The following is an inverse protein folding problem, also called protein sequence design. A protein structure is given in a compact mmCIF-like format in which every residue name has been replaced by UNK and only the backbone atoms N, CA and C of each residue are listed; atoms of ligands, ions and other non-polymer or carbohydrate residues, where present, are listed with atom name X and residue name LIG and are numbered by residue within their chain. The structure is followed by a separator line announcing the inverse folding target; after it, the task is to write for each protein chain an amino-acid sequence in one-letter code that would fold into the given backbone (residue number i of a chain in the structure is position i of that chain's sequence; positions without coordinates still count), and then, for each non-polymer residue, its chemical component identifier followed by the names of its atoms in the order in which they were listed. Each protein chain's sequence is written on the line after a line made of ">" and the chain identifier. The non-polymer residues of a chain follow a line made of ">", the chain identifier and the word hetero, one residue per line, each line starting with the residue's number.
data_IF_424753420993
#
_entry.id   IF_424753420993
#
_cell.length_a   1.000
_cell.length_b   1.000
_cell.length_c   1.000
_cell.angle_alpha   90.00
_cell.angle_beta   90.00
_cell.angle_gamma   90.00
#
_symmetry.space_group_name_H-M   'P 1'
#
loop_
_entity.id
_entity.type
_entity.pdbx_description
1 polymer ?
#
# COMPACT_ATOMS: atom_id res chain seq x y z
N UNK A 1 -5.12 44.86 -43.36
CA UNK A 1 -5.72 45.20 -42.67
C UNK A 1 -6.96 44.20 -43.42
N UNK A 2 -7.34 42.76 -43.64
CA UNK A 2 -8.30 42.55 -43.69
C UNK A 2 -10.12 42.63 -43.18
N UNK A 3 -10.65 43.01 -44.17
CA UNK A 3 -11.93 43.60 -43.35
C UNK A 3 -12.99 42.01 -43.06
N UNK A 4 -13.20 42.50 -41.76
CA UNK A 4 -13.93 41.60 -41.06
C UNK A 4 -15.42 41.41 -42.25
N UNK A 5 -15.13 39.71 -42.43
CA UNK A 5 -16.22 39.28 -43.66
C UNK A 5 -18.03 39.35 -43.39
N UNK A 6 -18.54 40.05 -44.28
CA UNK A 6 -20.37 40.40 -43.66
C UNK A 6 -20.65 38.90 -43.09
N UNK A 7 -21.25 39.29 -42.10
CA UNK A 7 -22.34 37.79 -41.15
C UNK A 7 -23.37 37.11 -42.11
N UNK A 8 -23.33 37.48 -43.33
CA UNK A 8 -24.15 36.80 -44.60
C UNK A 8 -23.40 35.78 -44.82
N UNK A 9 -22.19 35.45 -44.56
CA UNK A 9 -21.71 34.24 -45.54
C UNK A 9 -21.10 33.40 -44.24
N UNK A 10 -21.63 33.19 -42.94
CA UNK A 10 -21.40 32.23 -42.28
C UNK A 10 -22.72 31.66 -41.70
N UNK A 11 -22.86 30.32 -42.42
CA UNK A 11 -23.99 29.16 -43.11
C UNK A 11 -23.77 28.93 -41.28
N UNK A 12 -24.99 29.59 -40.35
CA UNK A 12 -24.71 28.67 -38.97
C UNK A 12 -25.63 27.64 -38.88
N UNK A 13 -25.50 26.43 -39.13
CA UNK A 13 -25.98 24.95 -39.24
C UNK A 13 -26.43 24.73 -37.50
N UNK A 14 -27.83 24.79 -37.12
CA UNK A 14 -27.92 24.42 -35.40
C UNK A 14 -28.10 22.65 -35.50
N UNK A 15 -26.84 21.95 -36.14
CA UNK A 15 -26.22 21.14 -36.16
C UNK A 15 -24.41 20.78 -35.29
N UNK A 16 -24.10 22.50 -36.19
CA UNK A 16 -22.81 22.33 -35.88
C UNK A 16 -22.46 23.06 -34.66
N UNK A 17 -23.63 24.18 -34.11
CA UNK A 17 -23.74 24.53 -32.90
C UNK A 17 -23.92 23.71 -31.64
N UNK A 18 -24.49 22.52 -31.89
CA UNK A 18 -24.46 21.22 -30.65
C UNK A 18 -23.41 20.95 -30.54
N UNK A 19 -22.53 20.75 -31.76
CA UNK A 19 -21.44 20.04 -31.42
C UNK A 19 -20.20 20.76 -30.84
N UNK A 20 -20.53 21.92 -30.95
CA UNK A 20 -19.32 23.00 -30.22
C UNK A 20 -19.63 22.90 -29.15
N UNK A 21 -20.97 22.94 -28.63
CA UNK A 21 -21.27 22.97 -26.92
C UNK A 21 -20.83 21.59 -26.02
N UNK A 22 -20.60 20.60 -27.14
CA UNK A 22 -20.60 19.53 -26.79
C UNK A 22 -18.88 19.42 -26.57
N UNK A 23 -18.39 20.03 -27.26
CA UNK A 23 -17.09 20.01 -27.89
C UNK A 23 -16.26 20.92 -26.66
N UNK A 24 -16.69 21.89 -26.26
CA UNK A 24 -16.41 22.69 -25.28
C UNK A 24 -16.63 22.49 -23.81
N UNK A 25 -18.38 21.32 -23.34
CA UNK A 25 -17.95 20.51 -22.19
C UNK A 25 -16.46 19.77 -22.03
N UNK A 26 -16.75 19.06 -23.39
CA UNK A 26 -15.61 18.04 -23.20
C UNK A 26 -14.26 18.31 -23.10
N UNK A 27 -13.92 19.74 -23.79
CA UNK A 27 -13.14 19.99 -23.06
C UNK A 27 -12.52 20.83 -21.88
N UNK A 28 -13.72 21.26 -21.22
CA UNK A 28 -13.48 21.45 -19.57
C UNK A 28 -13.51 20.53 -19.00
N UNK A 29 -14.06 19.08 -19.39
CA UNK A 29 -14.11 17.88 -18.39
C UNK A 29 -12.78 17.68 -18.68
N UNK A 30 -12.16 17.18 -19.50
CA UNK A 30 -10.69 17.11 -19.84
C UNK A 30 -9.64 17.84 -19.31
N UNK A 31 -9.51 19.28 -19.29
CA UNK A 31 -8.93 20.21 -18.61
C UNK A 31 -9.15 19.79 -17.19
N UNK A 32 -10.14 19.70 -16.45
CA UNK A 32 -10.32 19.38 -15.12
C UNK A 32 -9.80 18.05 -14.86
N UNK A 33 -9.61 16.86 -15.52
CA UNK A 33 -9.01 15.50 -15.52
C UNK A 33 -7.64 15.94 -15.33
N UNK A 34 -7.15 16.49 -16.43
CA UNK A 34 -5.57 16.89 -16.65
C UNK A 34 -4.80 17.74 -15.46
N UNK A 35 -5.35 18.79 -14.90
CA UNK A 35 -5.50 19.54 -13.62
C UNK A 35 -5.44 18.59 -12.53
N UNK A 36 -6.71 17.73 -12.20
CA UNK A 36 -6.75 16.70 -11.20
C UNK A 36 -5.23 15.61 -11.27
N UNK A 37 -5.32 15.34 -12.25
CA UNK A 37 -4.24 14.02 -12.65
C UNK A 37 -2.13 14.98 -12.12
N UNK A 38 -1.98 16.45 -12.79
CA UNK A 38 -1.35 16.94 -12.18
C UNK A 38 -0.64 17.17 -10.84
N UNK A 39 -1.82 17.37 -10.52
CA UNK A 39 -2.15 17.80 -8.78
C UNK A 39 -1.51 16.51 -8.17
N UNK A 40 -2.17 15.46 -8.67
CA UNK A 40 -1.93 14.39 -7.66
C UNK A 40 -0.25 13.51 -7.72
N UNK A 41 0.47 13.50 -6.75
CA UNK A 41 1.51 12.77 -6.67
C UNK A 41 1.66 11.23 -6.92
N UNK A 42 2.94 10.76 -7.25
CA UNK A 42 2.86 9.42 -7.93
C UNK A 42 3.81 9.07 -7.13
N UNK A 43 3.99 7.76 -6.05
CA UNK A 43 5.02 7.32 -5.41
C UNK A 43 5.77 5.99 -6.47
N UNK A 44 7.07 6.40 -6.92
CA UNK A 44 7.63 5.48 -7.63
C UNK A 44 9.03 4.27 -6.68
N UNK A 45 9.08 3.35 -7.17
CA UNK A 45 9.74 2.27 -6.22
C UNK A 45 11.04 2.15 -6.88
N UNK A 46 12.06 2.41 -6.37
CA UNK A 46 13.02 2.01 -7.78
C UNK A 46 14.17 0.98 -7.01
N UNK A 47 14.62 -0.03 -7.38
CA UNK A 47 15.33 -0.84 -6.70
C UNK A 47 16.45 -0.90 -6.87
N UNK A 48 17.76 -0.89 -6.12
CA UNK A 48 19.26 -0.44 -6.37
C UNK A 48 19.90 -1.35 -5.15
N UNK A 49 21.23 -1.52 -5.65
CA UNK A 49 22.18 -1.80 -4.90
C UNK A 49 22.37 -1.22 -4.02
N UNK A 50 22.37 -1.82 -2.28
CA UNK A 50 22.89 -1.06 -0.98
C UNK A 50 24.60 -1.03 -1.39
N UNK A 51 24.85 0.34 -0.78
CA UNK A 51 26.32 0.91 -0.93
C UNK A 51 26.30 0.92 0.96
N UNK A 52 25.60 1.42 1.33
CA UNK A 52 25.71 2.21 2.91
C UNK A 52 25.67 0.70 3.88
N UNK A 53 26.88 0.22 3.60
CA UNK A 53 27.16 -0.91 4.54
C UNK A 53 27.43 -0.44 6.32
N UNK A 54 27.93 0.79 6.59
CA UNK A 54 28.52 0.81 7.55
C UNK A 54 27.43 1.65 8.12
N UNK A 55 26.08 2.09 7.83
CA UNK A 55 24.86 2.66 8.85
C UNK A 55 24.74 1.43 9.96
N UNK A 56 24.36 1.83 11.43
CA UNK A 56 23.48 1.05 12.20
C UNK A 56 22.45 0.78 11.87
N UNK A 57 21.71 -0.49 12.52
CA UNK A 57 20.39 -0.69 12.28
C UNK A 57 19.58 -0.83 13.62
N UNK A 58 18.81 0.29 13.64
CA UNK A 58 17.71 0.01 15.00
C UNK A 58 16.87 -0.94 14.64
N UNK A 59 16.89 -1.38 16.23
CA UNK A 59 15.47 -2.34 16.04
C UNK A 59 14.96 -1.35 17.68
N UNK A 60 13.53 -1.65 17.16
CA UNK A 60 12.66 -1.46 18.32
C UNK A 60 11.55 -2.11 18.58
N UNK A 61 11.82 -2.60 19.86
CA UNK A 61 11.13 -3.96 20.01
C UNK A 61 10.19 -3.37 21.20
N UNK A 62 8.69 -4.66 20.93
CA UNK A 62 7.74 -4.59 22.35
C UNK A 62 7.06 -5.80 21.91
N UNK A 63 7.12 -6.41 23.22
CA UNK A 63 6.94 -7.67 23.18
C UNK A 63 6.25 -8.18 24.43
N UNK A 64 5.63 -8.93 24.62
CA UNK A 64 4.92 -9.81 26.11
C UNK A 64 4.90 -11.40 25.63
N UNK A 65 5.92 -12.07 26.36
CA UNK A 65 5.66 -13.62 26.87
C UNK A 65 5.27 -13.80 28.16
N UNK A 66 3.94 -14.97 27.68
CA UNK A 66 3.21 -15.64 28.92
C UNK A 66 4.39 -16.44 29.82
N UNK A 67 5.19 -15.82 30.50
CA UNK A 67 6.32 -16.27 31.12
C UNK A 67 6.86 -15.18 32.22
N UNK A 68 6.82 -15.12 33.88
CA UNK A 68 7.27 -13.95 34.82
C UNK A 68 9.06 -13.57 34.09
N UNK A 69 9.28 -12.39 34.39
CA UNK A 69 10.53 -12.33 33.79
C UNK A 69 11.62 -12.49 34.54
N UNK A 70 11.70 -13.09 35.72
CA UNK A 70 12.61 -13.52 36.76
C UNK A 70 12.99 -15.34 35.97
N UNK A 71 11.97 -15.57 34.92
CA UNK A 71 12.63 -17.13 34.29
C UNK A 71 12.67 -16.83 32.70
N UNK A 72 12.62 -15.66 32.50
CA UNK A 72 13.33 -15.51 30.67
C UNK A 72 14.57 -14.42 30.91
N UNK A 73 15.03 -14.66 29.73
CA UNK A 73 16.18 -13.71 29.45
C UNK A 73 16.06 -13.40 27.67
N UNK A 74 16.20 -12.38 27.50
CA UNK A 74 15.95 -11.73 26.08
C UNK A 74 18.23 -11.45 25.71
N UNK A 75 18.35 -11.62 24.68
CA UNK A 75 19.93 -11.70 23.90
C UNK A 75 19.78 -11.82 22.57
N UNK A 76 21.01 -10.81 22.00
CA UNK A 76 20.69 -11.10 20.73
C UNK A 76 22.34 -11.10 20.40
N UNK A 77 22.33 -11.74 19.31
CA UNK A 77 23.37 -12.26 18.70
C UNK A 77 23.92 -11.56 17.26
N UNK A 78 24.70 -11.39 17.15
CA UNK A 78 24.81 -10.54 15.34
C UNK A 78 26.17 -11.42 14.90
N UNK A 79 26.12 -11.93 13.80
CA UNK A 79 27.22 -12.49 12.97
C UNK A 79 28.71 -12.30 13.52
N UNK A 80 28.88 -10.75 13.78
CA UNK A 80 30.29 -10.33 14.37
C UNK A 80 30.67 -11.13 15.53
N UNK A 81 29.47 -12.02 16.22
CA UNK A 81 30.12 -12.08 17.65
C UNK A 81 30.35 -11.46 18.53
N UNK A 82 30.17 -9.82 18.71
CA UNK A 82 31.00 -8.76 19.33
C UNK A 82 29.59 -8.50 20.89
N UNK A 83 30.04 -8.19 22.26
CA UNK A 83 29.42 -8.26 22.98
C UNK A 83 28.71 -7.30 23.19
N UNK A 84 27.17 -7.69 23.22
CA UNK A 84 26.16 -7.48 23.11
C UNK A 84 25.32 -5.85 23.76
N UNK A 85 26.62 -5.74 25.23
CA UNK A 85 26.84 -4.56 26.12
C UNK A 85 26.92 -3.27 25.11
N UNK A 86 27.36 -3.38 23.64
CA UNK A 86 27.64 -2.33 22.97
C UNK A 86 25.97 -1.58 22.40
N UNK A 87 25.00 -2.39 22.37
CA UNK A 87 24.01 -2.04 21.61
C UNK A 87 22.70 -1.94 22.43
N UNK A 88 22.72 -1.30 23.60
CA UNK A 88 21.40 -0.67 24.05
C UNK A 88 21.18 -2.18 25.21
N UNK A 89 20.19 -1.77 25.88
CA UNK A 89 19.70 -2.59 27.35
C UNK A 89 17.86 -2.37 26.79
N UNK A 90 17.63 -3.93 26.86
CA UNK A 90 16.20 -3.92 26.88
C UNK A 90 15.74 -4.08 28.35
N UNK A 91 14.30 -3.37 28.25
CA UNK A 91 13.86 -3.20 30.01
C UNK A 91 12.56 -4.46 29.69
N UNK A 92 12.76 -5.05 30.78
CA UNK A 92 11.85 -6.34 31.37
C UNK A 92 10.68 -5.68 32.18
N UNK A 93 9.91 -6.03 32.14
CA UNK A 93 8.42 -5.22 32.61
C UNK A 93 7.77 -6.55 33.46
N UNK A 94 7.47 -6.99 34.33
CA UNK A 94 6.41 -7.85 34.99
C UNK A 94 5.00 -7.96 34.91
N UNK A 95 4.49 -8.54 34.32
CA UNK A 95 3.09 -7.97 33.57
C UNK A 95 2.02 -9.64 33.15
N UNK A 96 0.69 -8.99 33.01
CA UNK A 96 -0.17 -10.28 32.58
C UNK A 96 -0.31 -10.09 31.47
N UNK A 97 -0.57 -11.27 30.96
CA UNK A 97 -0.57 -11.96 29.49
C UNK A 97 -1.65 -11.16 29.01
N UNK A 98 -3.43 -11.57 29.97
CA UNK A 98 -4.77 -11.14 29.69
C UNK A 98 -4.72 -9.70 29.85
N UNK A 99 -4.75 -8.79 28.82
CA UNK A 99 -4.86 -8.29 28.18
C UNK A 99 -6.54 -7.24 29.01
N UNK A 100 -6.39 -5.84 29.41
CA UNK A 100 -7.25 -5.79 30.41
C UNK A 100 -8.33 -5.34 28.89
N UNK A 101 -9.54 -4.79 29.36
CA UNK A 101 -10.70 -5.04 28.54
C UNK A 101 -10.08 -3.66 27.31
N UNK A 102 -9.76 -2.60 27.61
CA UNK A 102 -9.68 -1.60 26.57
C UNK A 102 -8.14 -1.45 25.90
N UNK A 103 -7.01 -2.60 26.63
CA UNK A 103 -6.34 -2.79 25.43
C UNK A 103 -6.42 -3.62 24.62
N UNK A 104 -7.15 -5.19 25.22
CA UNK A 104 -7.79 -6.00 24.19
C UNK A 104 -8.56 -5.46 22.94
N UNK A 105 -9.74 -4.60 23.08
CA UNK A 105 -9.91 -3.45 21.65
C UNK A 105 -9.08 -2.72 21.45
N UNK A 106 -7.99 -2.49 21.94
CA UNK A 106 -6.88 -1.47 20.94
C UNK A 106 -5.88 -2.88 20.33
N UNK A 107 -5.86 -3.85 20.44
CA UNK A 107 -4.87 -4.93 20.36
C UNK A 107 -5.61 -5.65 19.62
N UNK A 108 -7.06 -5.91 19.54
CA UNK A 108 -7.91 -6.06 18.31
C UNK A 108 -8.00 -5.96 17.03
N UNK A 109 -8.14 -4.29 17.21
CA UNK A 109 -7.99 -3.62 16.14
C UNK A 109 -6.83 -3.48 15.61
N UNK A 110 -5.77 -3.17 15.60
CA UNK A 110 -4.10 -3.45 16.03
C UNK A 110 -4.34 -5.00 15.04
N UNK A 111 -4.59 -5.84 15.69
CA UNK A 111 -4.52 -7.33 14.62
C UNK A 111 -5.53 -7.16 13.34
N UNK A 112 -6.72 -6.70 13.50
CA UNK A 112 -7.50 -7.03 12.39
C UNK A 112 -6.90 -5.96 10.82
N UNK A 113 -6.38 -4.29 11.71
CA UNK A 113 -6.18 -3.94 10.70
C UNK A 113 -4.56 -4.56 9.93
N UNK A 114 -3.70 -5.00 10.76
CA UNK A 114 -3.06 -5.53 10.42
C UNK A 114 -2.81 -6.83 9.22
N UNK A 115 -3.86 -7.53 9.92
CA UNK A 115 -3.78 -8.66 9.32
C UNK A 115 -4.52 -8.52 7.61
N UNK A 116 -5.54 -7.63 7.39
CA UNK A 116 -5.98 -7.08 6.29
C UNK A 116 -5.01 -6.91 5.51
N UNK A 117 -4.03 -5.93 5.66
CA UNK A 117 -2.79 -4.94 5.31
C UNK A 117 -1.66 -6.41 4.95
N UNK A 118 -1.40 -7.51 5.38
CA UNK A 118 -0.95 -8.69 5.00
C UNK A 118 -1.22 -9.03 4.07
N UNK A 119 -2.68 -9.22 3.93
CA UNK A 119 -3.72 -10.12 2.60
C UNK A 119 -3.34 -8.90 1.63
N UNK A 120 -3.45 -7.98 1.71
CA UNK A 120 -4.31 -6.54 0.53
C UNK A 120 -3.21 -5.64 0.20
N UNK A 121 -2.11 -5.71 0.91
CA UNK A 121 -0.75 -4.85 0.65
C UNK A 121 -1.04 -4.28 -0.76
N UNK A 122 -0.83 -4.96 -1.86
CA UNK A 122 -0.84 -4.50 -3.03
C UNK A 122 -1.67 -3.69 -3.99
N UNK A 123 -2.96 -4.10 -2.97
CA UNK A 123 -3.75 -3.44 -3.66
C UNK A 123 -4.02 -1.78 -2.88
N UNK A 124 -3.93 -1.50 -1.64
CA UNK A 124 -3.23 -0.41 -0.82
C UNK A 124 -2.24 -0.08 -0.55
N UNK A 125 -1.57 -0.40 -1.36
CA UNK A 125 0.04 0.60 -1.01
C UNK A 125 0.26 1.73 -1.69
N UNK A 126 -0.28 1.83 -2.47
CA UNK A 126 -0.07 3.53 -3.27
C UNK A 126 -1.21 4.48 -2.38
N UNK A 127 -2.62 4.15 -2.05
CA UNK A 127 -2.87 4.67 -1.28
C UNK A 127 -2.38 4.84 0.43
N UNK A 128 -1.93 3.83 1.03
CA UNK A 128 -0.99 4.10 2.23
C UNK A 128 0.10 5.52 1.89
N UNK A 129 1.09 5.33 1.32
CA UNK A 129 1.64 6.41 0.40
C UNK A 129 0.95 7.85 0.48
N UNK A 130 0.09 7.76 -0.18
CA UNK A 130 -0.52 8.99 -0.31
C UNK A 130 -1.40 9.49 0.66
N UNK A 131 -1.68 8.62 1.56
CA UNK A 131 -2.28 9.38 2.84
C UNK A 131 -1.73 9.66 3.62
N UNK A 132 0.04 9.09 3.61
CA UNK A 132 1.31 9.16 4.48
C UNK A 132 0.82 8.76 5.28
N UNK A 133 -0.24 7.41 5.44
CA UNK A 133 -0.68 6.75 6.29
C UNK A 133 0.58 5.94 7.47
N UNK A 134 0.66 6.53 8.97
CA UNK A 134 1.24 6.37 9.57
C UNK A 134 0.92 5.06 10.54
N UNK A 135 1.60 4.01 11.10
CA UNK A 135 1.19 3.19 11.72
C UNK A 135 0.63 3.58 13.79
N UNK A 136 0.04 4.75 13.54
CA UNK A 136 -0.14 5.55 14.80
C UNK A 136 -1.35 4.92 15.22
N UNK A 137 -1.41 3.08 15.58
CA UNK A 137 -1.96 2.54 16.73
C UNK A 137 -1.09 2.78 17.88
N UNK A 138 -0.09 3.85 17.88
CA UNK A 138 0.63 4.21 19.35
C UNK A 138 0.92 2.80 20.18
N UNK A 139 1.73 3.33 20.96
CA UNK A 139 2.11 2.21 22.43
C UNK A 139 1.28 1.67 23.00
N UNK A 140 0.68 0.93 23.50
CA UNK A 140 -0.68 -0.39 23.84
C UNK A 140 -0.70 1.23 25.56
N UNK A 141 -2.32 1.07 25.13
CA UNK A 141 -2.46 2.22 26.58
C UNK A 141 -2.63 1.66 27.47
N UNK A 142 -2.36 2.53 28.89
CA UNK A 142 -2.08 2.09 30.30
C UNK A 142 -3.46 1.26 30.57
N UNK A 143 -2.80 0.13 31.54
CA UNK A 143 -4.22 -1.21 31.62
C UNK A 143 -5.28 -0.05 32.83
N UNK A 144 -6.75 -0.40 32.40
CA UNK A 144 -7.67 -0.13 33.09
C UNK A 144 -7.87 -0.69 34.67
N UNK A 145 -7.75 -2.15 34.99
CA UNK A 145 -7.48 -2.61 36.16
C UNK A 145 -6.68 -3.63 36.18
N UNK A 146 -5.62 -3.55 38.08
CA UNK A 146 -4.88 -4.42 37.92
C UNK A 146 -5.49 -5.55 38.31
N UNK A 147 -5.34 -6.96 37.83
CA UNK A 147 -5.63 -8.44 38.39
C UNK A 147 -5.14 -8.78 39.84
N UNK A 148 -6.04 -9.24 40.63
CA UNK A 148 -5.39 -9.75 42.25
C UNK A 148 -4.59 -11.04 41.57
N UNK A 149 -4.01 -11.13 41.12
CA UNK A 149 -3.36 -12.24 40.89
C UNK A 149 -1.81 -12.16 40.45
N UNK A 150 -1.06 -12.80 40.75
CA UNK A 150 0.60 -12.83 40.22
C UNK A 150 1.02 -12.51 39.21
N UNK A 151 1.59 -12.02 38.80
CA UNK A 151 2.08 -11.63 37.13
C UNK A 151 2.40 -12.89 36.37
N UNK A 152 1.77 -13.50 35.39
CA UNK A 152 2.10 -14.27 34.37
C UNK A 152 2.74 -14.27 33.21
N UNK A 153 3.40 -12.61 32.63
CA UNK A 153 4.06 -12.67 32.13
C UNK A 153 5.14 -11.69 32.11
N UNK A 154 5.84 -11.36 30.91
CA UNK A 154 7.08 -10.73 30.82
C UNK A 154 6.91 -9.52 29.79
N UNK A 155 6.93 -8.16 29.54
CA UNK A 155 7.03 -7.36 28.68
C UNK A 155 8.47 -7.13 28.16
N UNK A 156 9.14 -7.38 27.03
CA UNK A 156 10.04 -7.09 26.74
C UNK A 156 10.18 -5.57 26.15
N UNK A 157 10.69 -4.68 26.11
CA UNK A 157 10.57 -3.87 25.56
C UNK A 157 12.09 -2.79 25.95
N UNK A 158 12.00 -1.96 24.46
CA UNK A 158 13.29 -1.16 23.93
C UNK A 158 14.13 -0.74 22.60
N UNK A 159 14.95 0.06 22.61
CA UNK A 159 15.22 0.08 21.15
C UNK A 159 17.20 -0.21 21.60
N UNK A 160 17.16 -1.23 20.00
CA UNK A 160 18.37 -1.83 19.96
C UNK A 160 19.30 -1.13 18.67
N UNK A 161 20.43 -0.73 18.90
CA UNK A 161 21.45 -0.35 17.51
C UNK A 161 22.29 -0.87 17.50
N UNK A 162 22.22 -1.85 16.33
CA UNK A 162 23.07 -2.89 16.16
C UNK A 162 23.73 -2.62 14.71
N UNK A 163 24.92 -3.32 14.42
CA UNK A 163 25.13 -3.50 12.81
C UNK A 163 24.22 -3.55 12.37
N UNK A 164 24.35 -3.51 10.81
CA UNK A 164 23.91 -3.50 9.54
C UNK A 164 24.16 -4.77 9.41
N UNK A 165 23.87 -5.94 9.66
CA UNK A 165 24.83 -7.64 9.72
C UNK A 165 23.86 -8.33 9.82
N UNK A 166 23.37 -9.92 9.43
CA UNK A 166 22.46 -10.80 9.85
C UNK A 166 22.84 -10.82 11.43
N UNK A 167 21.74 -11.47 11.93
CA UNK A 167 21.34 -11.32 13.06
C UNK A 167 20.54 -12.46 14.13
N UNK A 168 20.83 -12.80 15.41
CA UNK A 168 19.92 -13.75 16.11
C UNK A 168 19.13 -12.89 17.03
N UNK A 169 18.56 -12.30 17.39
CA UNK A 169 17.28 -11.83 18.35
C UNK A 169 16.39 -13.33 19.03
N UNK A 170 16.92 -12.97 20.40
CA UNK A 170 15.86 -14.62 20.93
C UNK A 170 15.56 -14.50 22.70
N UNK A 171 14.14 -15.16 22.91
CA UNK A 171 13.86 -15.17 24.56
C UNK A 171 14.22 -16.70 24.92
N UNK A 172 14.89 -16.76 25.67
CA UNK A 172 15.26 -18.72 25.88
C UNK A 172 14.67 -18.69 27.33
N UNK A 173 13.96 -19.66 27.96
CA UNK A 173 14.01 -19.44 29.45
C UNK A 173 15.14 -19.67 30.42
N UNK A 174 15.56 -18.81 31.47
CA UNK A 174 16.42 -18.64 32.11
C UNK A 174 16.98 -17.41 31.96
N UNK A 175 17.73 -16.57 32.51
CA UNK A 175 18.48 -15.43 32.96
C UNK A 175 19.81 -15.47 31.74
N UNK A 176 19.98 -14.65 31.02
CA UNK A 176 21.37 -14.84 29.93
C UNK A 176 22.24 -14.05 30.71
N UNK A 177 23.37 -15.04 30.83
CA UNK A 177 24.47 -14.79 31.08
C UNK A 177 26.02 -14.92 30.71
N UNK A 178 26.28 -13.77 30.57
CA UNK A 178 27.48 -13.37 29.22
C UNK A 178 28.46 -14.15 29.84
N UNK A 179 29.16 -14.74 28.68
CA UNK A 179 30.41 -15.77 28.69
C UNK A 179 31.54 -15.03 27.67
N UNK A 180 32.31 -14.77 27.50
CA UNK A 180 33.74 -14.51 26.71
C UNK A 180 33.65 -15.20 25.21
N UNK A 181 32.66 -16.42 25.18
CA UNK A 181 32.58 -16.85 24.15
C UNK A 181 30.74 -17.11 24.02
N UNK A 182 30.07 -16.56 24.00
CA UNK A 182 28.71 -16.68 24.07
C UNK A 182 28.15 -16.38 24.99
N UNK A 183 26.96 -16.79 25.27
CA UNK A 183 25.74 -16.88 26.42
C UNK A 183 25.34 -17.88 27.08
N UNK A 184 24.98 -18.16 27.65
CA UNK A 184 24.06 -19.62 28.72
C UNK A 184 23.14 -18.97 29.23
N UNK A 185 21.75 -19.68 29.06
CA UNK A 185 20.92 -19.44 29.96
C UNK A 185 20.52 -20.28 31.28
N UNK A 186 20.83 -20.12 32.34
CA UNK A 186 20.48 -20.59 33.54
C UNK A 186 18.91 -21.09 33.64
N UNK A 187 18.50 -22.77 33.83
CA UNK A 187 17.62 -23.01 34.08
C UNK A 187 17.37 -24.13 34.94
N UNK A 188 18.65 -24.16 35.89
CA UNK A 188 18.69 -24.76 37.12
C UNK A 188 17.26 -25.33 37.83
N UNK A 189 16.52 -24.17 38.28
CA UNK A 189 15.22 -24.19 39.27
C UNK A 189 13.82 -24.85 38.19
N UNK A 190 14.13 -24.59 36.91
CA UNK A 190 12.68 -24.68 35.99
C UNK A 190 12.02 -25.99 36.16
N UNK A 191 10.49 -26.52 36.03
CA UNK A 191 9.67 -27.73 35.91
C UNK A 191 9.40 -27.49 34.42
N UNK A 192 9.02 -28.40 33.88
CA UNK A 192 8.65 -28.78 32.50
C UNK A 192 7.05 -27.92 32.28
N UNK A 193 6.42 -27.58 33.80
CA UNK A 193 5.34 -27.22 33.79
C UNK A 193 5.36 -25.50 33.20
N UNK A 194 7.11 -24.77 33.94
CA UNK A 194 7.01 -23.59 33.88
C UNK A 194 7.18 -23.02 32.20
N UNK A 195 7.33 -23.77 31.27
CA UNK A 195 7.66 -23.74 30.15
C UNK A 195 6.02 -22.34 29.17
N UNK A 196 6.20 -21.55 28.98
CA UNK A 196 4.80 -21.62 27.95
C UNK A 196 5.19 -20.30 27.47
N UNK A 197 6.08 -20.40 25.91
CA UNK A 197 6.45 -19.12 25.36
C UNK A 197 5.31 -18.10 23.85
N UNK A 198 3.76 -19.07 24.78
CA UNK A 198 2.78 -18.12 24.30
C UNK A 198 3.44 -16.45 24.21
N UNK A 199 3.13 -15.64 23.17
CA UNK A 199 3.66 -14.23 23.08
C UNK A 199 2.86 -13.46 22.18
N UNK A 200 2.54 -12.09 22.47
CA UNK A 200 2.05 -11.28 21.82
C UNK A 200 3.22 -10.55 21.28
N UNK A 201 3.26 -9.95 20.13
CA UNK A 201 4.04 -8.70 19.31
C UNK A 201 3.22 -7.61 19.28
N UNK A 202 3.79 -6.62 20.31
CA UNK A 202 2.83 -5.41 20.11
C UNK A 202 3.93 -4.29 19.00
N UNK A 203 5.05 -4.54 18.84
CA UNK A 203 5.68 -3.48 18.20
C UNK A 203 7.42 -4.32 17.73
N UNK A 204 7.22 -4.57 16.50
CA UNK A 204 8.84 -4.76 15.95
C UNK A 204 9.13 -4.05 14.69
N UNK A 205 9.90 -3.45 14.60
CA UNK A 205 10.69 -2.47 13.62
C UNK A 205 11.70 -2.01 13.13
N UNK A 206 12.46 -1.53 12.50
CA UNK A 206 13.54 -1.89 11.69
C UNK A 206 13.65 0.22 11.48
N UNK A 207 14.46 0.49 12.07
CA UNK A 207 15.22 2.34 12.04
C UNK A 207 13.81 3.01 12.23
N UNK A 208 13.79 4.36 11.94
CA UNK A 208 12.74 4.90 12.02
C UNK A 208 11.07 4.76 11.29
N UNK A 209 10.15 5.18 12.46
CA UNK A 209 8.93 5.33 11.63
C UNK A 209 9.13 5.97 10.66
N UNK A 210 8.35 5.51 9.20
CA UNK A 210 8.09 6.42 7.85
C UNK A 210 6.91 6.16 7.41
N UNK A 211 5.96 6.96 7.46
CA UNK A 211 4.46 6.87 6.67
C UNK A 211 4.50 6.04 5.43
N UNK A 212 3.69 5.21 5.53
CA UNK A 212 3.64 4.50 4.27
C UNK A 212 4.04 3.01 4.24
N UNK A 213 5.17 2.59 5.69
CA UNK A 213 5.64 1.34 5.92
C UNK A 213 4.36 0.68 6.80
N UNK A 214 4.58 -0.53 6.62
CA UNK A 214 3.52 -1.31 7.45
C UNK A 214 4.63 -2.46 7.69
N UNK A 215 4.25 -2.64 9.43
CA UNK A 215 5.76 -3.93 10.14
C UNK A 215 4.88 -5.35 10.22
N UNK A 216 5.05 -6.32 9.45
CA UNK A 216 3.99 -7.07 9.11
C UNK A 216 4.08 -7.78 10.87
N UNK A 217 4.79 -8.07 11.76
CA UNK A 217 4.95 -8.57 13.02
C UNK A 217 3.63 -8.16 13.60
N UNK A 218 3.25 -7.23 13.63
CA UNK A 218 2.79 -6.14 15.16
C UNK A 218 1.65 -6.19 15.01
N UNK A 219 1.05 -7.13 16.38
CA UNK A 219 -0.79 -7.31 16.28
C UNK A 219 -0.81 -8.90 15.92
N UNK A 220 0.85 -10.04 15.90
CA UNK A 220 0.82 -10.99 16.03
C UNK A 220 0.42 -11.66 17.28
N UNK A 221 -0.16 -12.54 17.68
CA UNK A 221 -0.30 -13.05 18.78
C UNK A 221 -0.46 -14.66 18.62
N UNK A 222 0.32 -15.42 19.00
CA UNK A 222 1.06 -17.09 19.01
C UNK A 222 0.71 -17.78 20.71
N UNK A 223 -0.09 -18.20 20.45
CA UNK A 223 -0.37 -19.06 21.73
C UNK A 223 -0.03 -20.65 21.42
N UNK A 224 1.06 -21.02 21.96
CA UNK A 224 1.42 -22.61 21.77
C UNK A 224 0.48 -23.77 22.36
N UNK A 225 0.75 -24.92 21.79
CA UNK A 225 -0.18 -25.57 22.16
C UNK A 225 0.11 -26.41 23.76
N UNK A 226 1.76 -26.15 23.60
CA UNK A 226 2.45 -27.03 24.38
C UNK A 226 3.81 -25.99 24.97
N UNK A 227 4.01 -26.25 26.59
CA UNK A 227 4.73 -25.20 27.15
C UNK A 227 6.24 -25.46 26.39
N UNK A 228 6.66 -26.27 26.15
CA UNK A 228 8.12 -26.38 25.14
C UNK A 228 7.48 -26.25 23.83
N UNK A 229 7.49 -24.63 23.40
CA UNK A 229 7.27 -24.79 21.87
C UNK A 229 8.61 -24.05 21.47
N UNK A 230 8.97 -24.17 20.31
CA UNK A 230 10.05 -23.46 19.95
C UNK A 230 9.62 -22.59 18.56
N UNK A 231 9.24 -21.10 18.82
CA UNK A 231 8.96 -20.39 17.43
C UNK A 231 10.06 -19.51 16.92
N UNK A 232 10.73 -20.05 15.16
CA UNK A 232 11.65 -19.14 14.35
C UNK A 232 11.07 -18.07 13.75
N UNK A 233 11.25 -17.30 13.57
CA UNK A 233 10.99 -15.85 12.56
C UNK A 233 11.83 -15.26 11.90
N UNK A 234 11.91 -15.88 10.66
CA UNK A 234 12.96 -15.66 9.58
C UNK A 234 12.42 -14.30 8.88
N UNK A 235 13.30 -13.63 8.88
CA UNK A 235 13.06 -11.35 8.70
C UNK A 235 14.08 -11.68 7.92
N UNK A 236 13.41 -11.13 6.88
CA UNK A 236 14.27 -10.79 5.57
C UNK A 236 14.36 -8.81 5.80
N UNK A 237 15.03 -8.56 5.60
CA UNK A 237 14.95 -6.40 6.33
C UNK A 237 15.68 -6.20 4.92
N UNK A 238 14.52 -4.96 4.43
CA UNK A 238 15.00 -4.04 3.26
C UNK A 238 15.50 -3.09 3.80
N UNK A 239 17.01 -2.45 3.38
CA UNK A 239 17.12 -1.25 3.41
C UNK A 239 15.82 0.02 2.29
N UNK A 240 15.13 1.13 2.84
CA UNK A 240 14.17 1.87 2.66
C UNK A 240 14.78 3.02 2.30
N UNK A 241 15.10 3.97 1.34
CA UNK A 241 15.24 5.26 1.36
C UNK A 241 14.01 6.01 1.15
N UNK A 242 13.02 7.01 1.76
CA UNK A 242 11.93 7.58 1.24
C UNK A 242 12.28 9.19 1.20
N UNK A 243 12.43 9.28 -0.06
CA UNK A 243 12.46 11.01 -0.31
C UNK A 243 11.46 10.96 -0.71
N UNK A 244 10.58 12.40 -0.36
CA UNK A 244 9.50 13.10 -0.41
C UNK A 244 9.78 14.50 -0.65
N UNK A 245 8.91 15.23 -1.73
CA UNK A 245 9.41 16.53 -1.25
C UNK A 245 9.57 17.50 -0.27
N UNK A 246 9.28 17.23 0.73
CA UNK A 246 10.19 17.67 2.29
C UNK A 246 11.03 17.00 2.83
N UNK A 247 11.41 16.01 2.83
CA UNK A 247 11.87 15.36 4.00
C UNK A 247 12.79 13.96 3.15
N UNK A 248 13.48 13.61 3.44
CA UNK A 248 14.45 12.54 3.04
C UNK A 248 14.83 11.24 4.40
N UNK A 249 14.11 9.97 4.51
CA UNK A 249 14.17 9.63 5.93
C UNK A 249 14.81 8.01 5.05
N UNK A 250 15.91 7.55 5.27
CA UNK A 250 16.27 6.31 5.97
C UNK A 250 15.44 5.30 6.83
N UNK A 251 14.72 4.77 6.68
CA UNK A 251 14.24 3.76 7.32
C UNK A 251 13.93 2.11 6.73
N UNK A 252 13.50 1.15 7.23
CA UNK A 252 13.92 0.04 6.80
C UNK A 252 12.34 -0.77 6.75
N UNK A 253 12.05 -1.88 5.64
CA UNK A 253 10.91 -2.50 5.72
C UNK A 253 11.13 -4.34 5.73
N UNK A 254 10.25 -5.05 6.32
CA UNK A 254 10.62 -6.28 5.77
C UNK A 254 9.43 -7.64 5.79
N UNK A 255 10.04 -8.27 5.16
CA UNK A 255 9.18 -9.63 5.26
C UNK A 255 9.47 -10.76 6.91
N UNK A 256 8.42 -11.79 6.73
CA UNK A 256 8.44 -12.25 7.79
C UNK A 256 7.87 -13.70 7.69
N UNK A 257 8.78 -14.59 7.87
CA UNK A 257 7.90 -16.08 7.58
C UNK A 257 8.15 -16.96 8.91
N UNK A 258 7.11 -17.13 9.72
CA UNK A 258 6.88 -17.92 11.35
C UNK A 258 6.93 -19.25 11.15
N UNK A 259 7.46 -20.32 12.08
CA UNK A 259 7.13 -21.36 11.96
C UNK A 259 7.30 -21.86 13.52
N UNK A 260 6.08 -22.66 14.08
CA UNK A 260 5.97 -23.02 15.33
C UNK A 260 6.33 -24.54 15.16
N UNK A 261 7.23 -25.20 16.16
CA UNK A 261 7.44 -26.43 16.37
C UNK A 261 7.71 -26.94 18.03
N UNK A 262 6.83 -28.00 18.60
CA UNK A 262 7.08 -28.27 19.50
C UNK A 262 8.31 -29.10 19.95
N UNK A 263 8.79 -29.36 21.06
CA UNK A 263 10.16 -29.79 21.28
C UNK A 263 10.11 -31.00 22.96
N UNK A 264 10.37 -32.49 22.00
CA UNK A 264 10.04 -33.12 22.28
C UNK A 264 11.05 -34.05 22.61
N UNK A 265 12.17 -33.98 23.57
CA UNK A 265 13.66 -35.32 23.38
C UNK A 265 12.81 -36.34 23.40
N UNK A 266 11.64 -36.65 23.94
CA UNK A 266 11.24 -38.47 24.14
C UNK A 266 11.36 -39.09 22.55
N UNK A 267 10.47 -37.95 21.76
CA UNK A 267 10.17 -37.83 20.43
C UNK A 267 10.99 -37.88 19.27
N UNK A 268 11.99 -37.50 19.77
CA UNK A 268 13.16 -37.04 19.16
C UNK A 268 13.15 -35.58 18.44
N UNK A 269 12.45 -35.07 19.04
CA UNK A 269 12.45 -33.28 18.69
C UNK A 269 13.08 -32.18 19.43
N UNK A 270 14.29 -32.57 18.95
CA UNK A 270 15.47 -31.96 20.22
C UNK A 270 15.82 -30.46 20.00
N UNK A 271 16.21 -29.38 20.60
CA UNK A 271 15.88 -28.14 20.65
C UNK A 271 15.96 -28.02 21.59
N UNK A 272 16.47 -25.91 21.67
CA UNK A 272 16.09 -25.18 23.09
C UNK A 272 14.31 -24.62 23.08
N UNK A 273 13.35 -24.47 23.44
CA UNK A 273 12.33 -23.94 23.58
C UNK A 273 12.36 -22.69 23.65
N UNK A 274 11.64 -21.48 22.99
CA UNK A 274 12.05 -20.49 23.23
C UNK A 274 11.43 -19.32 21.64
N UNK A 275 11.63 -18.26 21.96
CA UNK A 275 11.37 -17.09 20.05
C UNK A 275 12.66 -16.52 19.93
N UNK A 276 12.97 -16.96 18.55
CA UNK A 276 13.95 -16.73 17.96
C UNK A 276 13.52 -15.89 16.65
N UNK A 277 14.37 -14.61 16.69
CA UNK A 277 14.05 -13.68 15.59
C UNK A 277 15.49 -13.62 14.94
N UNK A 278 15.35 -14.75 13.85
CA UNK A 278 16.67 -14.62 13.14
C UNK A 278 16.21 -13.37 11.64
N UNK A 279 17.22 -12.50 11.93
CA UNK A 279 17.14 -11.53 10.62
C UNK A 279 18.26 -11.66 9.38
N UNK A 280 18.26 -11.24 8.33
CA UNK A 280 19.48 -11.00 7.51
C UNK A 280 18.87 -9.73 6.55
N UNK A 281 20.14 -9.26 6.34
CA UNK A 281 19.85 -7.49 5.82
C UNK A 281 19.91 -7.42 3.88
N UNK A 282 19.21 -7.60 2.97
CA UNK A 282 19.11 -7.89 2.14
C UNK A 282 20.16 -6.64 1.03
N UNK A 283 21.29 -7.39 0.68
CA UNK A 283 21.76 -6.49 -0.67
C UNK A 283 21.21 -5.60 -1.75
N UNK A 284 19.80 -5.42 -1.37
CA UNK A 284 18.81 -4.72 -2.44
C UNK A 284 18.43 -3.99 -1.37
N UNK A 285 18.50 -2.46 -1.88
CA UNK A 285 17.60 -1.42 -1.08
C UNK A 285 16.77 -0.77 -2.28
N UNK A 286 15.78 -0.59 -1.30
CA UNK A 286 14.19 0.45 -2.31
C UNK A 286 14.18 1.72 -2.27
N UNK A 287 14.71 2.93 -2.75
CA UNK A 287 14.54 4.06 -3.13
C UNK A 287 12.59 4.44 -3.52
N UNK A 288 12.43 4.74 -2.60
CA UNK A 288 11.18 5.74 -2.40
C UNK A 288 11.20 6.94 -3.12
N UNK A 289 10.52 7.30 -4.30
CA UNK A 289 10.31 8.80 -4.89
C UNK A 289 9.12 8.99 -4.82
N UNK A 290 8.87 10.38 -4.54
CA UNK A 290 7.78 10.87 -4.76
C UNK A 290 8.02 11.68 -6.35
N UNK A 291 7.51 11.70 -6.87
CA UNK A 291 7.88 12.23 -8.12
C UNK A 291 6.53 13.03 -9.14
N UNK A 292 6.42 13.89 -9.89
CA UNK A 292 5.31 15.29 -9.98
C UNK A 292 5.99 15.22 -11.64
N UNK A 293 4.62 15.19 -12.66
CA UNK A 293 5.38 15.77 -14.03
C UNK A 293 6.10 17.21 -13.95
N UNK A 294 6.69 17.19 -14.87
CA UNK A 294 7.30 18.34 -15.26
C UNK A 294 6.09 19.55 -15.91
N UNK A 295 6.55 20.80 -15.03
CA UNK A 295 5.31 21.93 -15.97
C UNK A 295 5.40 22.18 -17.05
N UNK A 296 6.16 21.89 -18.08
CA UNK A 296 6.59 21.91 -19.58
C UNK A 296 5.81 20.61 -20.04
N UNK A 297 5.52 19.26 -19.48
CA UNK A 297 4.83 17.89 -20.21
C UNK A 297 3.77 18.34 -19.82
N UNK A 298 3.15 19.07 -18.35
CA UNK A 298 1.75 19.20 -18.38
C UNK A 298 0.91 20.01 -19.46
N UNK A 299 2.14 21.52 -19.58
CA UNK A 299 1.37 22.08 -20.96
C UNK A 299 1.18 21.73 -22.09
N UNK A 300 2.38 21.50 -22.35
CA UNK A 300 2.52 20.56 -23.83
C UNK A 300 1.29 19.49 -23.77
N UNK A 301 0.44 18.39 -22.64
CA UNK A 301 -0.73 17.75 -22.66
C UNK A 301 -1.84 18.76 -22.73
N UNK A 302 -2.32 20.27 -21.83
CA UNK A 302 -3.10 20.29 -21.98
C UNK A 302 -2.93 21.04 -23.67
N UNK A 303 -2.00 22.13 -24.77
CA UNK A 303 -2.18 22.32 -25.34
C UNK A 303 -2.85 21.00 -26.68
N UNK A 304 -2.28 19.96 -26.35
CA UNK A 304 -2.69 18.83 -26.93
C UNK A 304 -4.08 18.25 -26.83
N UNK A 305 -4.65 18.27 -25.67
CA UNK A 305 -6.41 18.25 -25.74
C UNK A 305 -7.11 19.15 -26.01
N UNK A 306 -6.79 20.32 -26.17
CA UNK A 306 -7.57 21.22 -26.62
C UNK A 306 -7.58 21.75 -27.93
N UNK A 307 -6.31 21.54 -28.74
CA UNK A 307 -5.82 21.36 -30.12
C UNK A 307 -6.61 20.08 -30.72
N UNK A 308 -6.68 19.07 -30.03
CA UNK A 308 -7.12 17.57 -30.77
C UNK A 308 -8.60 17.30 -30.62
N UNK A 309 -8.99 18.08 -29.06
CA UNK A 309 -10.47 17.78 -29.10
C UNK A 309 -11.35 19.08 -30.50
N UNK A 310 -10.99 19.88 -30.77
CA UNK A 310 -11.10 20.78 -31.85
C UNK A 310 -11.26 20.10 -33.19
N UNK A 311 -9.94 19.90 -33.52
CA UNK A 311 -9.55 19.29 -34.63
C UNK A 311 -10.63 18.03 -34.89
N UNK A 312 -10.97 17.17 -34.20
CA UNK A 312 -11.80 16.06 -34.02
C UNK A 312 -13.07 16.56 -34.66
N UNK A 313 -13.65 17.20 -33.74
CA UNK A 313 -14.97 17.94 -33.73
C UNK A 313 -15.08 18.34 -34.99
N UNK A 314 -14.40 19.10 -35.37
CA UNK A 314 -14.50 19.74 -37.23
C UNK A 314 -14.09 18.31 -37.79
N UNK A 315 -13.79 17.46 -37.81
CA UNK A 315 -13.97 16.04 -38.85
C UNK A 315 -14.82 15.80 -38.65
N UNK A 316 -15.60 14.97 -37.63
CA UNK A 316 -16.92 14.82 -36.98
C UNK A 316 -18.03 15.48 -37.79
N UNK A 317 -17.74 16.98 -37.19
CA UNK A 317 -19.00 17.92 -37.95
C UNK A 317 -19.05 17.72 -39.75
N UNK A 318 -17.79 17.42 -40.12
CA UNK A 318 -17.65 17.59 -41.63
C UNK A 318 -18.57 15.88 -42.47
N UNK A 319 -18.03 14.91 -41.66
CA UNK A 319 -18.41 13.67 -41.92
C UNK A 319 -20.08 13.93 -41.49
N UNK A 320 -20.37 14.68 -40.91
CA UNK A 320 -21.87 14.22 -40.32
C UNK A 320 -22.71 15.43 -41.30
N UNK A 321 -22.22 16.31 -41.92
CA UNK A 321 -22.85 17.26 -42.66
C UNK A 321 -22.81 16.55 -44.58
N UNK A 322 -21.61 15.57 -44.49
CA UNK A 322 -21.47 14.89 -45.60
C UNK A 322 -23.01 13.83 -45.20
N UNK A 323 -22.99 13.36 -44.92
CA UNK A 323 -24.03 12.02 -44.58
C UNK A 323 -25.16 12.59 -44.66
N UNK A 324 -25.45 13.83 -43.71
CA UNK A 324 -27.08 14.34 -43.89
C UNK A 324 -27.19 14.67 -45.50
N UNK A 325 -26.46 15.31 -45.95
CA UNK A 325 -26.38 16.14 -47.77
C UNK A 325 -26.76 14.82 -48.40
N UNK A 326 -25.93 13.90 -48.44
CA UNK A 326 -26.42 12.34 -49.59
C UNK A 326 -27.30 12.04 -48.93
N UNK A 327 -28.18 11.81 -47.42
CA UNK A 327 -29.35 11.16 -47.42
C UNK A 327 -30.33 12.62 -48.11
N UNK A 328 -30.30 13.68 -47.65
CA UNK A 328 -30.95 14.51 -48.69
C UNK A 328 -31.39 14.59 -49.77
N UNK A 329 -30.11 14.39 -50.38
CA UNK A 329 -29.65 14.17 -51.97
C UNK A 329 -30.97 12.76 -51.98
N UNK A 330 -30.31 11.84 -51.46
CA UNK A 330 -31.53 10.27 -51.78
C UNK A 330 -32.55 10.65 -51.66
N UNK A 331 -33.52 11.32 -50.35
CA UNK A 331 -34.58 11.31 -50.53
C UNK A 331 -35.05 12.52 -51.24
N UNK A 332 -34.33 14.05 -52.30
CA UNK A 332 -35.08 14.24 -52.80
C UNK A 332 -35.46 13.35 -54.29
N UNK A 333 -33.98 12.86 -54.46
CA UNK A 333 -34.08 12.11 -56.09
C UNK A 333 -35.82 10.80 -55.76
N UNK A 334 -35.79 10.42 -54.48
CA UNK A 334 -36.74 9.43 -54.34
C UNK A 334 -38.89 10.38 -54.73
N UNK A 335 -38.15 11.54 -54.07
CA UNK A 335 -39.64 12.24 -54.27
C UNK A 335 -39.73 12.90 -55.43
N UNK A 336 -38.73 13.14 -55.79
CA UNK A 336 -38.88 13.50 -57.75
C UNK A 336 -38.83 12.72 -58.50
N UNK A 337 -38.82 11.12 -57.84
CA UNK A 337 -39.69 10.47 -58.58
C UNK A 337 -41.16 9.62 -58.43
N UNK A 338 -41.61 9.81 -57.41
CA UNK A 338 -42.79 9.67 -57.24
C UNK A 338 -43.46 11.00 -57.49
N UNK A 339 -42.79 11.81 -57.44
CA UNK A 339 -43.50 13.39 -58.56
C UNK A 339 -44.07 13.02 -59.91
N UNK A 340 -43.11 12.54 -60.80
CA UNK A 340 -42.65 12.03 -62.00
C UNK A 340 -43.90 11.01 -62.18
N UNK A 341 -43.98 10.38 -61.25
CA UNK A 341 -44.93 9.11 -61.41
C UNK A 341 -46.43 8.92 -61.22
N UNK A 342 -46.79 10.21 -60.85
CA UNK A 342 -47.87 10.93 -60.21
C UNK A 342 -48.62 11.08 -61.56
N UNK A 343 -47.76 12.70 -61.86
CA UNK A 343 -47.42 13.05 -63.19
C UNK A 343 -47.95 12.21 -64.56
N UNK A 344 -47.42 11.42 -64.39
CA UNK A 344 -47.44 10.49 -65.66
C UNK A 344 -48.90 9.60 -65.93
N UNK A 345 -49.34 9.46 -64.70
CA UNK A 345 -51.14 8.84 -64.34
C UNK A 345 -52.21 10.22 -64.41
N UNK A 346 -52.22 11.67 -64.86
CA UNK A 346 -52.65 12.63 -64.46
C UNK A 346 -52.62 12.86 -66.22
N UNK A 347 -52.07 12.47 -66.87
CA UNK A 347 -51.91 13.06 -68.24
C UNK A 347 -52.84 11.86 -69.14
N UNK A 348 -53.35 10.79 -69.09
CA UNK A 348 -53.79 9.31 -69.69
C UNK A 348 -55.34 9.15 -69.86
N UNK A 349 -56.57 10.85 -69.03
CA UNK A 349 -57.92 10.83 -69.34
C UNK A 349 -58.52 11.73 -70.62
N UNK A 350 -58.72 11.10 -71.70
CA UNK A 350 -59.61 11.72 -72.79
C UNK A 350 -61.11 12.09 -72.84
N UNK A 351 -61.32 13.04 -72.03
CA UNK A 351 -63.63 13.17 -72.53
C UNK A 351 -63.09 13.36 -73.64
N UNK A 352 -64.22 12.37 -73.62
CA UNK A 352 -64.98 11.72 -75.04
C UNK A 352 -66.02 13.18 -75.78
N UNK A 353 -65.47 13.41 -76.76
CA UNK A 353 -66.67 14.71 -77.33
C UNK A 353 -67.93 14.59 -77.67
N UNK A 354 -68.58 15.49 -77.65
CA UNK A 354 -70.11 15.96 -77.83
C UNK A 354 -70.22 16.08 -78.95
N UNK A 355 -70.93 15.59 -79.72
CA UNK A 355 -71.45 15.83 -80.98
C UNK A 355 -72.39 16.60 -80.77
N UNK A 356 -72.85 17.58 -81.77
CA UNK A 356 -74.22 18.26 -82.26
C UNK A 356 -74.95 17.37 -82.93
N UNK A 357 -76.30 16.80 -83.01
CA UNK A 357 -77.40 16.95 -83.66
C UNK A 357 -79.00 16.85 -82.67
#
# INVERSE_FOLDING_TARGET
>A
MFPKVEETFKETSSVGGTFSIISFLLIIWLVYSEISYYLDSKFIFKFSPDVELDEQLKINIDLTVAMPCHFIGADILDSTNQNTFKFGTLEEEDTWFELAPNQQIHFDNKKHFNSYLREEYHAVKDLLWKSRFSTHFGDLPPRSHIPNVPHDACRIHGDLILNKVAGNFHITAGKSLHLPRGHVHINAFMSERDYNFSHRINKFSFGDPSPGIVHPLEGDELVGDYGRTLFNYFIEVVPTKVNTFLTSVNTYQYSVKAISRPINHDKGSHGIPGLFFKYDVSALRVAVKQERDSLGTFLARLCSIVGGVFVCSGIINAVVQFVLNQLKKNFKKEVIQIDSNVSLVTEEAPLPGVRTL
#
